data_IF_605270609767
#
_entry.id   IF_605270609767
#
_cell.length_a   1.000
_cell.length_b   1.000
_cell.length_c   1.000
_cell.angle_alpha   90.00
_cell.angle_beta   90.00
_cell.angle_gamma   90.00
#
_symmetry.space_group_name_H-M   'P 1'
#
loop_
_entity.id
_entity.type
_entity.pdbx_description
1 polymer ?
#
# COMPACT_ATOMS: atom_id res chain seq x y z
N UNK A 1 -10.59 -17.34 35.28
CA UNK A 1 -10.70 -18.17 33.99
C UNK A 1 -10.43 -17.50 32.72
N UNK A 2 -9.60 -17.91 32.09
CA UNK A 2 -8.83 -17.32 31.16
C UNK A 2 -9.94 -17.55 29.84
N UNK A 3 -10.82 -17.08 29.59
CA UNK A 3 -11.39 -17.22 27.65
C UNK A 3 -10.29 -17.39 26.45
N UNK A 4 -9.83 -18.91 26.52
CA UNK A 4 -9.14 -18.81 25.17
C UNK A 4 -10.44 -18.84 24.14
N UNK A 5 -10.77 -17.75 23.37
CA UNK A 5 -10.56 -17.38 22.08
C UNK A 5 -10.26 -18.42 20.97
N UNK A 6 -10.79 -19.53 20.91
CA UNK A 6 -9.80 -20.38 19.79
C UNK A 6 -9.59 -19.01 18.35
N UNK A 7 -8.43 -19.19 18.38
CA UNK A 7 -7.36 -18.37 17.17
C UNK A 7 -8.27 -19.59 15.62
N UNK A 8 -9.24 -18.65 15.14
CA UNK A 8 -9.35 -19.23 13.76
C UNK A 8 -8.38 -19.10 13.15
N UNK A 9 -8.51 -21.01 12.70
CA UNK A 9 -7.11 -21.47 12.08
C UNK A 9 -7.73 -21.11 10.72
N UNK A 10 -6.87 -20.01 10.11
CA UNK A 10 -6.84 -19.48 8.77
C UNK A 10 -5.67 -20.33 8.01
N UNK A 11 -6.40 -21.32 6.72
CA UNK A 11 -5.37 -21.79 6.25
C UNK A 11 -4.43 -20.91 5.29
N UNK A 12 -3.28 -20.89 5.47
CA UNK A 12 -2.29 -20.31 4.26
C UNK A 12 -2.20 -21.04 3.43
N UNK A 13 -2.22 -20.51 2.43
CA UNK A 13 -2.13 -21.02 0.64
C UNK A 13 -1.63 -20.20 -0.08
N UNK A 14 -0.36 -20.82 -1.07
CA UNK A 14 0.76 -20.28 -1.78
C UNK A 14 -0.52 -20.19 -2.97
N UNK A 15 -0.75 -18.54 -3.70
CA UNK A 15 -1.49 -18.20 -4.76
C UNK A 15 -0.86 -18.17 -6.26
N UNK A 16 0.55 -17.37 -5.65
CA UNK A 16 1.12 -17.06 -6.55
C UNK A 16 3.15 -17.05 -6.19
N UNK A 17 3.79 -17.05 -6.92
CA UNK A 17 5.53 -17.28 -6.75
C UNK A 17 5.57 -19.07 -6.62
N UNK A 18 6.85 -19.27 -7.30
CA UNK A 18 7.56 -21.06 -6.73
C UNK A 18 8.34 -21.21 -7.64
N UNK A 19 8.88 -21.14 -8.84
CA UNK A 19 9.57 -21.58 -10.66
C UNK A 19 9.83 -20.42 -10.84
N UNK A 20 10.42 -21.18 -12.32
CA UNK A 20 10.55 -20.08 -13.64
C UNK A 20 9.27 -19.35 -14.43
N UNK A 21 9.71 -18.81 -14.67
CA UNK A 21 8.95 -17.87 -15.76
C UNK A 21 7.86 -18.56 -16.75
N UNK A 22 6.55 -17.89 -17.20
CA UNK A 22 5.80 -18.59 -17.97
C UNK A 22 5.29 -20.17 -17.79
N UNK A 23 4.43 -20.20 -16.75
CA UNK A 23 4.10 -20.92 -16.57
C UNK A 23 2.91 -20.60 -15.55
N UNK A 24 1.85 -21.53 -14.52
CA UNK A 24 1.01 -21.01 -13.86
C UNK A 24 1.37 -20.24 -12.30
N UNK A 25 0.47 -19.63 -11.93
CA UNK A 25 1.07 -18.94 -11.07
C UNK A 25 1.80 -18.84 -9.53
N UNK A 26 1.74 -20.21 -9.16
CA UNK A 26 2.26 -21.14 -8.31
C UNK A 26 3.23 -21.26 -8.66
N UNK A 27 4.02 -21.30 -10.21
CA UNK A 27 5.40 -21.75 -10.51
C UNK A 27 5.83 -20.16 -10.90
N UNK A 28 5.73 -19.50 -11.12
CA UNK A 28 6.11 -18.26 -11.56
C UNK A 28 7.45 -17.74 -10.38
N UNK A 29 8.40 -17.09 -11.32
CA UNK A 29 9.47 -16.15 -10.95
C UNK A 29 9.05 -15.53 -10.07
N UNK A 30 8.66 -15.09 -8.89
CA UNK A 30 7.94 -13.40 -8.41
C UNK A 30 8.89 -13.27 -7.53
N UNK A 31 9.37 -11.45 -7.78
CA UNK A 31 9.98 -10.84 -6.40
C UNK A 31 8.81 -9.94 -6.09
N UNK A 32 7.74 -9.90 -5.33
CA UNK A 32 7.01 -9.06 -4.94
C UNK A 32 6.99 -8.19 -4.12
N UNK A 33 7.05 -7.35 -4.32
CA UNK A 33 6.81 -5.55 -2.79
C UNK A 33 5.51 -5.37 -2.84
N UNK A 34 4.30 -5.71 -3.95
CA UNK A 34 2.96 -5.63 -3.70
C UNK A 34 1.75 -5.98 -3.98
N UNK A 35 0.78 -6.22 -3.73
CA UNK A 35 -0.68 -6.70 -4.18
C UNK A 35 -1.48 -6.42 -4.27
N UNK A 36 -2.40 -5.91 -5.13
CA UNK A 36 -4.04 -5.00 -5.11
C UNK A 36 -4.65 -6.22 -6.09
N UNK A 37 -6.40 -6.25 -5.19
CA UNK A 37 -7.21 -7.37 -6.00
C UNK A 37 -8.23 -6.07 -6.97
N UNK A 38 -8.63 -6.48 -8.15
CA UNK A 38 -9.83 -5.96 -8.68
C UNK A 38 -11.24 -6.60 -8.30
N UNK A 39 -12.22 -5.80 -8.22
CA UNK A 39 -13.68 -6.09 -8.14
C UNK A 39 -14.22 -7.58 -8.55
N UNK A 40 -13.05 -8.20 -9.96
CA UNK A 40 -13.40 -9.14 -10.63
C UNK A 40 -12.89 -10.38 -9.90
N UNK A 41 -12.21 -10.03 -9.07
CA UNK A 41 -11.02 -11.23 -8.34
C UNK A 41 -9.69 -11.52 -8.46
N UNK A 42 -9.37 -10.63 -9.94
CA UNK A 42 -8.04 -10.88 -10.40
C UNK A 42 -6.92 -10.09 -9.22
N UNK A 43 -6.17 -10.54 -8.98
CA UNK A 43 -4.82 -9.70 -8.21
C UNK A 43 -3.70 -9.13 -9.21
N UNK A 44 -2.91 -7.88 -8.86
CA UNK A 44 -2.13 -7.61 -9.74
C UNK A 44 -0.94 -7.14 -8.58
N UNK A 45 0.84 -8.00 -9.02
CA UNK A 45 1.60 -7.68 -8.22
C UNK A 45 2.87 -6.69 -8.54
N UNK A 46 3.20 -5.91 -8.06
CA UNK A 46 4.16 -5.42 -8.65
C UNK A 46 5.80 -5.67 -7.80
N UNK A 47 6.33 -5.64 -8.96
CA UNK A 47 8.19 -6.68 -8.75
C UNK A 47 8.80 -5.44 -9.17
N UNK A 48 10.49 -5.43 -9.35
CA UNK A 48 11.19 -4.84 -9.41
C UNK A 48 10.90 -3.67 -10.52
N UNK A 49 10.67 -3.85 -11.92
CA UNK A 49 10.28 -3.15 -13.04
C UNK A 49 9.11 -3.85 -13.83
N UNK A 50 7.57 -4.39 -13.18
CA UNK A 50 7.08 -4.80 -14.06
C UNK A 50 5.81 -5.27 -12.68
N UNK A 51 4.72 -4.86 -13.31
CA UNK A 51 3.31 -5.63 -12.92
C UNK A 51 3.17 -6.35 -13.68
N UNK A 52 2.84 -7.69 -12.89
CA UNK A 52 2.07 -9.13 -13.22
C UNK A 52 0.73 -8.57 -12.95
N UNK A 53 -0.47 -9.88 -13.88
CA UNK A 53 -1.98 -9.68 -13.66
C UNK A 53 -1.90 -11.13 -13.63
N UNK A 54 -3.03 -11.61 -12.39
CA UNK A 54 -2.84 -12.94 -11.80
C UNK A 54 -4.01 -13.05 -12.20
N UNK A 55 -5.01 -13.83 -13.25
CA UNK A 55 -6.47 -13.69 -13.28
C UNK A 55 -7.04 -14.98 -12.34
N UNK A 56 -8.42 -15.35 -12.16
CA UNK A 56 -9.23 -16.16 -11.59
C UNK A 56 -8.93 -17.17 -11.83
N UNK A 57 -8.49 -17.75 -12.88
CA UNK A 57 -8.16 -18.74 -13.39
C UNK A 57 -6.42 -19.46 -13.03
N UNK A 58 -5.72 -18.37 -12.06
CA UNK A 58 -4.37 -18.47 -11.10
C UNK A 58 -3.60 -18.09 -12.82
N UNK A 59 -3.68 -17.98 -14.15
CA UNK A 59 -2.50 -17.48 -15.23
C UNK A 59 -1.87 -15.41 -14.65
N UNK A 60 -0.99 -16.00 -14.81
CA UNK A 60 -0.20 -14.77 -14.73
C UNK A 60 0.31 -14.31 -15.94
N UNK A 61 0.24 -13.10 -16.32
CA UNK A 61 -0.10 -12.18 -17.46
C UNK A 61 0.98 -10.96 -17.34
N UNK A 62 1.83 -10.20 -18.23
CA UNK A 62 2.26 -8.84 -17.87
C UNK A 62 1.45 -8.02 -17.98
N UNK A 63 0.99 -6.91 -16.76
CA UNK A 63 0.01 -6.14 -17.01
C UNK A 63 1.07 -5.06 -17.60
N UNK A 64 1.42 -4.58 -17.08
CA UNK A 64 2.85 -3.66 -17.44
C UNK A 64 4.15 -3.30 -17.02
N UNK A 65 5.30 -2.71 -18.15
CA UNK A 65 6.81 -2.76 -17.64
C UNK A 65 7.35 -3.48 -18.98
N UNK A 66 7.96 -3.39 -19.62
CA UNK A 66 9.06 -3.78 -20.58
C UNK A 66 10.04 -4.94 -20.16
N UNK A 67 9.94 -5.12 -19.54
CA UNK A 67 11.09 -6.66 -18.29
C UNK A 67 11.99 -6.20 -18.04
N UNK A 68 12.66 -7.06 -17.35
CA UNK A 68 13.66 -7.42 -15.89
C UNK A 68 14.69 -6.02 -16.66
N UNK A 69 15.25 -5.45 -15.55
CA UNK A 69 16.28 -4.57 -16.00
C UNK A 69 16.13 -3.09 -16.57
N UNK A 70 14.52 -2.95 -17.18
CA UNK A 70 14.13 -2.10 -17.96
C UNK A 70 13.57 -0.44 -16.40
N UNK A 71 14.39 -0.56 -15.54
CA UNK A 71 14.17 0.70 -14.97
C UNK A 71 14.29 1.92 -15.32
N UNK A 72 13.63 3.11 -14.70
CA UNK A 72 13.22 4.62 -15.17
C UNK A 72 11.90 5.08 -15.61
N UNK A 73 11.62 6.30 -16.29
CA UNK A 73 10.54 6.58 -16.52
C UNK A 73 10.60 7.02 -17.82
N UNK A 74 9.24 6.51 -18.77
CA UNK A 74 9.22 6.65 -20.17
C UNK A 74 7.83 5.92 -20.65
N UNK A 75 7.05 6.29 -21.62
CA UNK A 75 6.06 5.68 -22.14
C UNK A 75 4.76 6.22 -21.88
N UNK A 76 4.72 7.29 -21.00
CA UNK A 76 3.56 8.12 -20.71
C UNK A 76 2.96 8.48 -22.17
N UNK A 77 1.68 8.23 -21.65
CA UNK A 77 0.86 8.73 -23.02
C UNK A 77 0.66 7.25 -23.94
N UNK A 78 1.85 6.01 -24.10
CA UNK A 78 1.87 4.82 -24.80
C UNK A 78 0.86 3.67 -23.65
N UNK A 79 1.51 2.84 -24.41
CA UNK A 79 0.67 1.39 -23.79
C UNK A 79 1.77 0.91 -22.41
N UNK A 80 1.07 0.03 -21.58
CA UNK A 80 1.60 0.20 -20.32
C UNK A 80 2.85 -0.76 -19.93
N UNK A 81 2.53 -1.72 -21.27
CA UNK A 81 3.70 -3.28 -21.58
C UNK A 81 5.06 -2.34 -22.52
N UNK A 82 5.02 -1.41 -22.78
CA UNK A 82 6.16 -0.89 -23.26
C UNK A 82 7.00 0.23 -22.64
N UNK A 83 6.20 0.61 -21.09
CA UNK A 83 7.21 1.66 -20.61
C UNK A 83 8.05 0.91 -19.56
N UNK A 84 8.82 1.79 -19.58
CA UNK A 84 10.11 2.05 -18.46
C UNK A 84 9.61 2.10 -16.82
N UNK A 85 9.58 1.30 -15.61
CA UNK A 85 8.75 1.88 -14.57
C UNK A 85 9.59 0.89 -13.10
N UNK A 86 9.34 1.04 -12.42
CA UNK A 86 10.00 0.83 -10.85
C UNK A 86 8.90 1.15 -9.81
N UNK A 87 7.90 -0.15 -9.99
CA UNK A 87 6.50 -0.28 -8.83
C UNK A 87 7.07 -0.64 -7.75
N UNK A 88 7.83 -0.30 -7.07
CA UNK A 88 8.60 -0.70 -5.89
C UNK A 88 7.72 -0.60 -4.39
N UNK A 89 6.67 1.01 -5.31
CA UNK A 89 5.97 1.31 -3.74
C UNK A 89 4.56 0.46 -4.19
N UNK A 90 3.37 0.47 -2.83
CA UNK A 90 2.26 0.49 -3.31
C UNK A 90 1.53 0.07 -4.57
N UNK A 91 0.53 -0.88 -4.81
CA UNK A 91 -0.43 -0.43 -5.89
C UNK A 91 -1.72 -0.31 -5.13
N UNK A 92 -2.51 0.58 -5.63
CA UNK A 92 -4.35 0.62 -5.13
C UNK A 92 -4.58 0.61 -7.09
N UNK A 93 -6.06 0.22 -6.94
CA UNK A 93 -6.61 0.25 -7.97
C UNK A 93 -8.07 0.75 -7.65
N UNK A 94 -8.57 1.45 -8.40
CA UNK A 94 -9.88 2.33 -8.52
C UNK A 94 -11.24 1.96 -8.72
N UNK A 95 -12.37 2.34 -8.79
CA UNK A 95 -13.37 1.37 -9.07
C UNK A 95 -13.82 1.41 -10.31
N UNK A 96 -13.03 2.52 -11.23
CA UNK A 96 -12.85 2.23 -13.05
C UNK A 96 -11.69 1.57 -12.85
N UNK A 97 -11.30 0.79 -12.56
CA UNK A 97 -10.17 -0.21 -12.87
C UNK A 97 -8.97 0.21 -13.33
N UNK A 98 -8.70 1.74 -13.17
CA UNK A 98 -7.39 2.43 -12.55
C UNK A 98 -6.41 2.07 -12.04
N UNK A 99 -5.11 1.26 -12.99
CA UNK A 99 -4.37 0.77 -11.33
C UNK A 99 -2.99 2.15 -11.29
N UNK A 100 -3.09 2.34 -9.96
CA UNK A 100 -2.08 3.53 -9.53
C UNK A 100 -0.81 3.00 -8.67
N UNK A 101 0.25 3.62 -9.04
CA UNK A 101 1.29 2.97 -8.17
C UNK A 101 2.20 4.00 -8.08
N UNK A 102 3.07 3.69 -6.85
CA UNK A 102 4.62 4.33 -6.58
C UNK A 102 5.41 4.37 -7.51
N UNK A 103 5.86 4.70 -8.56
CA UNK A 103 7.17 4.86 -8.69
C UNK A 103 8.50 5.49 -8.10
N UNK A 104 9.46 4.33 -8.05
CA UNK A 104 10.92 4.47 -7.27
C UNK A 104 11.80 5.90 -8.22
N UNK A 105 11.65 6.64 -8.75
CA UNK A 105 11.64 7.58 -9.70
C UNK A 105 11.02 9.40 -9.36
N UNK A 106 10.25 8.95 -8.23
CA UNK A 106 9.60 10.30 -7.11
C UNK A 106 8.05 10.24 -8.24
N UNK A 107 8.12 9.74 -8.52
CA UNK A 107 6.44 9.81 -9.27
C UNK A 107 4.83 8.80 -8.73
N UNK A 108 4.19 9.50 -9.06
CA UNK A 108 3.43 8.11 -8.99
C UNK A 108 2.36 8.22 -10.04
N UNK A 109 2.17 6.80 -10.78
CA UNK A 109 1.89 6.22 -12.34
C UNK A 109 0.43 5.93 -12.09
N UNK A 110 -0.09 5.57 -13.34
CA UNK A 110 -1.57 5.06 -13.21
C UNK A 110 -1.62 4.81 -14.98
N UNK A 111 -2.12 3.58 -14.86
CA UNK A 111 -2.27 2.61 -16.10
C UNK A 111 -3.98 2.42 -16.03
N UNK A 112 -4.45 3.44 -17.20
CA UNK A 112 -5.98 3.24 -17.54
C UNK A 112 -6.45 1.81 -17.66
N UNK A 113 -7.45 1.91 -16.84
CA UNK A 113 -7.82 0.21 -16.82
C UNK A 113 -8.81 -0.24 -18.07
N UNK A 114 -8.86 0.60 -19.03
CA UNK A 114 -9.66 0.46 -20.67
C UNK A 114 -8.78 0.32 -21.40
N UNK A 115 -8.24 1.26 -21.39
CA UNK A 115 -7.26 1.77 -22.92
C UNK A 115 -5.63 1.42 -22.43
N UNK A 116 -5.17 0.78 -21.20
CA UNK A 116 -4.00 0.27 -21.03
C UNK A 116 -2.40 1.69 -21.22
N UNK A 117 -3.45 2.61 -21.31
CA UNK A 117 -1.76 4.05 -21.52
C UNK A 117 -1.54 3.70 -20.02
N UNK A 118 -0.26 4.22 -20.06
CA UNK A 118 0.70 4.69 -18.82
C UNK A 118 0.55 5.90 -18.90
N UNK A 119 0.16 6.80 -17.56
CA UNK A 119 0.12 8.40 -17.30
C UNK A 119 1.38 8.76 -15.71
N UNK A 120 2.04 9.74 -16.37
CA UNK A 120 1.95 10.39 -14.47
C UNK A 120 0.83 11.15 -14.42
N UNK A 121 0.48 10.65 -12.76
CA UNK A 121 -0.24 11.64 -12.24
C UNK A 121 -0.01 12.84 -10.78
N UNK A 122 1.31 11.98 -10.13
CA UNK A 122 1.69 13.65 -9.28
C UNK A 122 3.50 12.71 -9.55
N UNK A 123 4.20 14.02 -9.30
CA UNK A 123 4.85 14.58 -8.89
C UNK A 123 6.10 14.54 -10.15
N UNK A 124 7.56 14.86 -10.54
CA UNK A 124 7.98 15.68 -11.22
C UNK A 124 8.98 14.95 -11.59
N UNK A 125 9.61 14.15 -10.35
CA UNK A 125 10.68 13.10 -10.12
C UNK A 125 12.05 13.52 -9.71
N UNK A 126 11.98 14.92 -9.44
CA UNK A 126 12.80 15.82 -8.64
C UNK A 126 13.04 15.32 -7.47
N UNK A 127 13.82 14.91 -6.53
CA UNK A 127 13.36 14.38 -4.94
C UNK A 127 13.12 15.75 -4.16
N UNK A 128 12.39 15.79 -3.69
CA UNK A 128 12.13 16.81 -2.40
C UNK A 128 10.61 17.37 -2.00
N UNK A 129 10.60 18.15 -1.60
CA UNK A 129 9.29 19.14 -1.02
C UNK A 129 8.81 19.98 -1.87
N UNK A 130 7.47 20.39 -2.12
CA UNK A 130 7.04 21.38 -2.70
C UNK A 130 5.58 21.20 -3.57
N UNK A 131 4.73 22.44 -4.05
CA UNK A 131 4.06 22.20 -5.03
C UNK A 131 2.75 21.77 -4.70
N UNK A 132 2.50 22.30 -3.01
CA UNK A 132 0.89 22.30 -2.58
C UNK A 132 0.60 23.77 -2.94
N UNK A 133 -1.26 23.21 -3.18
CA UNK A 133 -1.95 24.07 -3.85
C UNK A 133 -1.41 24.28 -5.38
N UNK A 134 -0.80 23.39 -5.75
CA UNK A 134 -0.03 23.53 -7.29
C UNK A 134 -0.76 22.53 -8.22
N UNK A 135 -1.03 22.14 -9.96
CA UNK A 135 -0.85 20.73 -10.19
C UNK A 135 0.53 19.69 -9.89
N UNK A 136 -0.82 18.75 -9.40
CA UNK A 136 0.06 17.09 -8.66
C UNK A 136 1.19 16.60 -9.57
N UNK A 137 1.22 16.79 -10.65
CA UNK A 137 2.28 16.57 -11.96
C UNK A 137 3.60 17.56 -11.77
N UNK A 138 3.56 18.86 -11.32
CA UNK A 138 4.78 19.89 -11.42
C UNK A 138 5.22 19.78 -9.36
N UNK A 139 4.30 18.89 -8.71
CA UNK A 139 5.27 18.78 -7.48
C UNK A 139 6.09 17.95 -7.12
N UNK A 140 7.24 18.01 -6.30
CA UNK A 140 8.26 17.26 -6.06
C UNK A 140 7.98 16.26 -4.41
N UNK A 141 8.06 14.75 -4.84
CA UNK A 141 8.07 14.11 -3.92
C UNK A 141 9.09 13.38 -3.57
N UNK A 142 9.29 13.13 -1.94
CA UNK A 142 10.53 12.46 -1.53
C UNK A 142 9.94 10.90 -1.02
N UNK A 143 10.74 10.00 -2.19
CA UNK A 143 10.50 8.30 -2.33
C UNK A 143 9.22 8.02 -2.36
N UNK A 144 7.98 8.48 -2.91
CA UNK A 144 6.60 8.09 -2.69
C UNK A 144 6.33 5.91 -2.64
N UNK A 145 5.77 5.80 -1.55
CA UNK A 145 5.86 4.86 -1.21
C UNK A 145 4.23 4.05 -1.51
N UNK A 146 3.59 4.21 -0.66
CA UNK A 146 2.33 3.90 -0.30
C UNK A 146 1.46 4.53 -1.16
N UNK A 147 -0.23 4.14 -1.77
CA UNK A 147 -1.39 4.52 -2.48
C UNK A 147 -2.40 4.25 -2.17
N UNK A 148 -3.22 5.19 -1.86
CA UNK A 148 -5.01 4.46 -1.79
C UNK A 148 -5.61 5.86 -2.32
N UNK A 149 -6.83 5.15 -3.08
CA UNK A 149 -7.45 6.26 -3.83
C UNK A 149 -8.90 5.59 -3.66
N UNK A 150 -9.66 7.00 -3.06
CA UNK A 150 -11.14 7.33 -2.33
C UNK A 150 -11.95 6.90 -3.17
N UNK A 151 -13.25 6.92 -3.02
CA UNK A 151 -14.64 6.73 -3.55
C UNK A 151 -14.75 7.60 -4.73
N UNK A 152 -14.28 8.84 -4.42
CA UNK A 152 -14.35 10.09 -5.76
C UNK A 152 -13.01 9.85 -6.17
N UNK A 153 -12.60 9.11 -6.19
CA UNK A 153 -11.12 9.10 -7.30
C UNK A 153 -10.01 10.29 -6.22
N UNK A 154 -9.87 10.41 -5.53
CA UNK A 154 -8.86 11.66 -4.63
C UNK A 154 -7.89 10.44 -4.31
N UNK A 155 -6.44 10.58 -4.54
CA UNK A 155 -5.55 9.76 -4.33
C UNK A 155 -4.35 10.27 -2.95
N UNK A 156 -4.38 9.34 -2.36
CA UNK A 156 -3.73 9.71 -1.36
C UNK A 156 -2.59 8.90 -1.83
N UNK A 157 -1.20 9.40 -0.81
CA UNK A 157 0.22 8.82 -1.45
C UNK A 157 1.12 9.51 -0.37
N UNK A 158 1.25 8.18 0.30
CA UNK A 158 2.68 8.37 1.28
C UNK A 158 4.04 8.84 0.88
N UNK A 159 4.00 9.96 1.36
CA UNK A 159 5.61 11.09 0.92
C UNK A 159 6.88 10.18 2.51
N UNK A 160 7.51 9.31 2.24
CA UNK A 160 8.12 9.38 3.69
C UNK A 160 9.42 9.73 4.04
N UNK A 161 9.94 10.08 3.07
CA UNK A 161 11.39 11.20 2.96
C UNK A 161 10.94 12.22 3.34
N UNK A 162 9.94 13.08 3.08
CA UNK A 162 9.17 14.44 3.66
C UNK A 162 8.33 14.55 5.02
N UNK A 163 8.26 13.06 5.16
CA UNK A 163 7.27 12.84 6.55
C UNK A 163 6.34 12.88 6.65
N UNK A 164 5.49 12.99 5.30
CA UNK A 164 3.75 13.55 5.35
C UNK A 164 3.03 12.69 4.20
N UNK A 165 1.63 12.36 4.35
CA UNK A 165 0.43 12.26 3.74
C UNK A 165 0.02 13.40 2.54
N UNK A 166 0.37 13.26 1.39
CA UNK A 166 -0.03 13.81 0.19
C UNK A 166 -1.49 13.83 -0.38
N UNK A 167 -2.15 14.60 -0.78
CA UNK A 167 -3.38 14.44 -1.20
C UNK A 167 -2.93 15.09 -2.70
N UNK A 168 -4.33 14.36 -3.86
CA UNK A 168 -4.62 14.90 -5.00
C UNK A 168 -5.45 14.78 -5.36
N UNK A 169 -6.57 15.76 -5.61
CA UNK A 169 -7.79 16.03 -5.61
C UNK A 169 -8.25 15.82 -7.30
N UNK A 170 -9.01 15.19 -7.10
CA UNK A 170 -9.62 14.16 -8.36
C UNK A 170 -10.04 15.58 -9.09
N UNK A 171 -10.90 16.23 -8.93
CA UNK A 171 -11.33 17.17 -9.67
C UNK A 171 -10.59 18.36 -10.65
N UNK A 172 -9.64 18.97 -9.13
CA UNK A 172 -8.73 19.94 -9.68
C UNK A 172 -7.60 19.54 -10.14
N UNK A 173 -7.09 18.16 -9.29
CA UNK A 173 -5.73 17.79 -9.74
C UNK A 173 -4.60 18.49 -9.07
N UNK A 174 -5.14 19.28 -8.17
CA UNK A 174 -4.32 19.86 -6.93
C UNK A 174 -4.07 19.16 -5.83
N UNK A 175 -2.50 19.10 -5.72
CA UNK A 175 -1.45 18.45 -4.31
C UNK A 175 -1.67 19.48 -3.26
N UNK A 176 -2.07 18.41 -2.09
CA UNK A 176 -2.32 18.98 -0.87
C UNK A 176 -1.66 18.21 0.12
N UNK A 177 -1.37 18.74 1.28
CA UNK A 177 -0.80 17.68 2.68
C UNK A 177 -2.21 17.26 3.38
N UNK A 178 -2.04 16.02 3.96
CA UNK A 178 -2.60 15.85 4.68
C UNK A 178 -2.61 15.91 5.79
N UNK A 179 -2.58 16.44 7.25
CA UNK A 179 -2.24 16.79 8.45
C UNK A 179 -2.28 15.67 9.45
N UNK A 180 -1.22 14.80 9.63
CA UNK A 180 -1.18 13.98 10.28
C UNK A 180 0.49 14.40 11.75
N UNK A 181 0.08 14.71 12.32
CA UNK A 181 0.89 15.26 13.44
C UNK A 181 1.77 14.12 13.66
N UNK A 182 3.45 14.25 14.03
CA UNK A 182 4.08 13.63 14.55
C UNK A 182 4.56 12.64 13.94
N UNK A 183 4.05 12.15 12.49
CA UNK A 183 4.84 11.33 11.51
C UNK A 183 5.83 11.07 11.48
N UNK A 184 7.03 9.92 11.61
CA UNK A 184 8.32 9.82 11.54
C UNK A 184 8.72 9.66 10.14
N UNK A 185 8.00 8.25 9.71
CA UNK A 185 8.32 7.84 8.55
C UNK A 185 6.63 6.82 8.06
N UNK A 186 6.07 7.74 7.64
CA UNK A 186 5.02 7.14 6.95
C UNK A 186 4.92 6.00 5.64
N UNK A 187 4.40 4.77 5.55
CA UNK A 187 5.05 3.88 4.60
C UNK A 187 3.60 3.36 3.60
N UNK A 188 3.12 2.45 4.31
CA UNK A 188 1.74 1.97 4.21
C UNK A 188 0.50 2.50 4.30
N UNK A 189 -0.48 2.71 3.22
CA UNK A 189 -1.80 3.48 3.41
C UNK A 189 -2.52 2.66 2.70
N UNK A 190 -3.96 2.71 3.20
CA UNK A 190 -5.35 2.23 3.10
C UNK A 190 -6.47 3.16 3.06
N UNK A 191 -7.43 3.51 2.07
CA UNK A 191 -8.43 3.90 2.96
C UNK A 191 -9.76 2.87 2.64
N UNK A 192 -10.88 3.45 3.66
CA UNK A 192 -12.15 3.06 3.20
C UNK A 192 -13.36 3.27 2.53
N UNK A 193 -13.87 3.15 2.34
CA UNK A 193 -15.15 3.70 1.55
C UNK A 193 -16.14 4.65 2.27
N UNK A 194 -15.84 5.20 3.56
CA UNK A 194 -16.19 5.94 4.35
C UNK A 194 -15.10 7.25 4.65
N UNK A 195 -14.10 7.36 3.82
CA UNK A 195 -13.24 8.52 3.84
C UNK A 195 -12.08 8.03 5.06
N UNK A 196 -12.32 7.17 6.15
CA UNK A 196 -10.84 6.79 6.56
C UNK A 196 -9.70 6.20 6.58
N UNK A 197 -8.78 7.07 6.12
CA UNK A 197 -7.59 6.79 5.80
C UNK A 197 -6.64 6.33 7.14
N UNK A 198 -5.58 5.04 6.36
CA UNK A 198 -5.26 4.63 7.70
C UNK A 198 -3.79 4.51 7.13
N UNK A 199 -2.98 5.04 8.19
CA UNK A 199 -1.57 5.28 8.00
C UNK A 199 -0.44 4.63 8.81
N UNK A 200 0.29 3.49 8.07
CA UNK A 200 1.37 2.78 9.12
C UNK A 200 2.51 3.89 9.05
N UNK A 201 2.91 4.28 10.17
CA UNK A 201 4.01 4.88 10.59
C UNK A 201 5.14 4.27 10.98
N UNK A 202 6.16 3.55 10.12
CA UNK A 202 7.02 2.63 10.07
C UNK A 202 8.31 3.57 11.77
N UNK A 203 8.42 4.84 11.21
CA UNK A 203 9.37 5.30 12.27
C UNK A 203 8.97 5.90 13.82
N UNK A 204 7.63 5.86 13.66
CA UNK A 204 6.52 6.08 14.86
C UNK A 204 6.13 4.74 15.75
N UNK A 205 6.24 3.56 14.88
CA UNK A 205 5.56 2.51 15.48
C UNK A 205 4.18 2.75 15.72
N UNK A 206 3.49 3.17 14.90
CA UNK A 206 2.06 2.99 14.68
C UNK A 206 1.28 3.27 13.54
N UNK A 207 0.35 3.17 13.92
CA UNK A 207 -0.86 2.80 12.94
C UNK A 207 -2.12 4.33 13.02
N UNK A 208 -2.15 5.44 12.19
CA UNK A 208 -3.08 6.40 12.33
C UNK A 208 -4.19 6.31 11.18
N UNK A 209 -5.55 6.44 11.92
CA UNK A 209 -6.37 6.94 10.78
C UNK A 209 -6.91 8.25 10.93
N UNK A 210 -7.11 8.64 9.88
CA UNK A 210 -7.20 10.23 9.63
C UNK A 210 -9.13 10.06 8.85
N UNK A 211 -9.95 10.90 9.33
CA UNK A 211 -11.14 11.21 8.93
C UNK A 211 -10.33 12.36 7.95
N UNK A 212 -11.05 12.31 6.47
CA UNK A 212 -10.26 13.06 5.56
C UNK A 212 -11.48 13.80 4.82
N UNK A 213 -12.30 14.06 5.85
CA UNK A 213 -13.22 15.14 5.58
C UNK A 213 -12.85 16.61 6.83
N UNK A 214 -13.00 15.73 8.22
CA UNK A 214 -12.47 16.85 9.07
C UNK A 214 -11.49 16.55 9.06
N UNK A 215 -10.48 16.18 8.63
CA UNK A 215 -8.79 15.92 8.84
C UNK A 215 -8.31 15.92 10.04
N UNK A 216 -9.20 15.35 10.88
CA UNK A 216 -8.85 14.66 12.31
C UNK A 216 -8.05 13.41 12.38
N UNK A 217 -6.37 13.27 12.40
CA UNK A 217 -5.85 12.01 12.75
C UNK A 217 -5.90 11.36 14.30
N UNK A 218 -5.97 10.03 14.61
CA UNK A 218 -5.84 9.20 15.83
C UNK A 218 -5.03 8.27 15.82
N UNK A 219 -4.55 7.68 16.51
CA UNK A 219 -4.09 6.66 16.85
C UNK A 219 -4.76 5.77 16.85
N UNK A 220 -4.80 4.75 16.33
CA UNK A 220 -5.12 3.31 16.29
C UNK A 220 -5.22 2.04 16.50
N UNK A 221 -3.78 2.05 16.64
CA UNK A 221 -2.67 0.93 16.63
C UNK A 221 -1.16 1.35 17.74
N UNK A 222 -0.28 0.60 18.05
CA UNK A 222 0.94 0.67 18.47
C UNK A 222 1.16 1.45 19.34
N UNK A 223 1.98 1.39 20.22
CA UNK A 223 2.37 2.67 21.43
C UNK A 223 3.53 3.47 21.39
N UNK A 224 3.77 3.09 19.71
CA UNK A 224 5.22 4.14 19.39
C UNK A 224 6.31 3.20 20.58
N UNK A 225 6.49 2.02 20.73
CA UNK A 225 7.81 1.34 20.86
C UNK A 225 7.61 0.49 19.83
N UNK A 226 9.18 -0.18 19.36
CA UNK A 226 9.23 -1.21 18.34
C UNK A 226 9.09 -2.47 18.64
N UNK A 227 8.23 -3.67 18.64
CA UNK A 227 7.89 -5.00 19.29
C UNK A 227 7.15 -5.23 18.50
N UNK A 228 6.47 -6.66 19.44
CA UNK A 228 5.47 -7.56 18.80
C UNK A 228 4.73 -7.93 19.97
N UNK A 229 4.66 -7.00 20.94
CA UNK A 229 3.33 -7.30 22.28
C UNK A 229 2.05 -6.76 22.39
N UNK A 230 1.82 -7.47 23.09
CA UNK A 230 0.09 -6.96 23.54
C UNK A 230 -1.20 -7.05 22.55
N UNK A 231 -0.93 -8.51 21.95
CA UNK A 231 -1.83 -9.11 21.32
C UNK A 231 -2.83 -9.91 22.32
N UNK A 232 -3.85 -9.76 22.19
CA UNK A 232 -5.05 -9.83 23.09
C UNK A 232 -5.46 -8.59 23.75
N UNK A 233 -5.12 -8.14 23.71
CA UNK A 233 -5.07 -6.43 24.26
C UNK A 233 -5.46 -5.42 23.42
N UNK A 234 -5.85 -4.11 23.96
CA UNK A 234 -6.13 -2.83 23.36
C UNK A 234 -5.07 -2.53 21.92
N UNK A 235 -5.32 -2.73 20.99
CA UNK A 235 -4.34 -1.78 19.87
C UNK A 235 -3.46 -0.64 20.01
N UNK A 236 -4.09 0.40 20.66
CA UNK A 236 -3.09 1.12 21.14
C UNK A 236 -2.13 1.10 22.06
N UNK A 237 -2.08 -0.08 23.26
CA UNK A 237 -1.07 -0.41 23.80
C UNK A 237 -0.24 -1.35 23.31
N UNK A 238 -0.75 -1.77 21.88
CA UNK A 238 0.59 -2.84 21.72
C UNK A 238 1.96 -2.63 21.28
N UNK A 239 3.08 -3.05 20.97
CA UNK A 239 4.31 -2.77 20.60
C UNK A 239 4.09 -3.42 18.65
N UNK A 240 4.38 -2.62 17.76
CA UNK A 240 4.39 -2.55 16.63
C UNK A 240 5.98 -2.11 15.90
N UNK A 241 5.90 -3.14 15.17
CA UNK A 241 6.75 -2.89 13.84
C UNK A 241 6.44 -2.75 12.36
N UNK A 242 5.48 -1.87 12.27
CA UNK A 242 4.06 -1.90 10.84
C UNK A 242 4.53 -1.90 9.58
N UNK A 243 4.32 -2.39 8.56
CA UNK A 243 4.94 -2.03 6.97
C UNK A 243 3.80 -1.49 6.08
N UNK A 244 2.75 -2.56 6.08
CA UNK A 244 1.72 -1.74 5.11
C UNK A 244 0.45 -2.29 6.01
N UNK A 245 -0.63 -2.02 5.31
CA UNK A 245 -2.23 -1.81 6.36
C UNK A 245 -2.95 -2.23 5.06
N UNK A 246 -4.09 -2.98 5.32
CA UNK A 246 -5.41 -3.41 4.72
C UNK A 246 -6.63 -3.18 5.61
N UNK A 247 -7.50 -2.83 5.23
CA UNK A 247 -8.86 -2.25 6.01
C UNK A 247 -10.05 -2.87 5.38
N UNK A 248 -10.70 -3.83 6.09
CA UNK A 248 -11.77 -4.72 5.08
C UNK A 248 -13.18 -3.73 5.23
N UNK A 249 -13.92 -4.44 4.88
CA UNK A 249 -15.60 -3.70 4.78
C UNK A 249 -15.90 -3.57 5.95
N UNK A 250 -15.92 -4.45 6.64
CA UNK A 250 -16.42 -4.24 8.42
C UNK A 250 -15.68 -3.13 9.18
N UNK A 251 -14.45 -2.60 8.49
CA UNK A 251 -13.24 -1.70 9.17
C UNK A 251 -12.34 -2.57 9.83
N UNK A 252 -12.14 -3.69 10.16
CA UNK A 252 -10.85 -4.41 10.17
C UNK A 252 -9.79 -3.57 9.72
N UNK A 253 -8.54 -3.68 10.70
CA UNK A 253 -7.13 -3.49 9.63
C UNK A 253 -6.60 -4.50 9.68
N UNK A 254 -5.69 -5.04 9.20
CA UNK A 254 -4.73 -5.63 8.46
C UNK A 254 -3.56 -5.56 8.50
N UNK A 255 -2.19 -5.34 9.56
CA UNK A 255 -1.06 -4.76 10.12
C UNK A 255 0.17 -6.22 9.34
N UNK A 256 0.46 -5.76 8.25
CA UNK A 256 1.93 -6.54 8.17
C UNK A 256 2.88 -5.71 8.95
N UNK A 257 2.82 -6.83 10.37
CA UNK A 257 4.19 -6.38 11.28
C UNK A 257 5.56 -7.32 10.97
N UNK A 258 6.91 -6.43 10.78
CA UNK A 258 7.65 -6.93 10.03
C UNK A 258 8.50 -8.51 10.59
N UNK A 259 7.81 -8.61 12.42
CA UNK A 259 8.11 -9.95 12.66
C UNK A 259 7.10 -11.31 11.98
N UNK A 260 7.39 -11.40 10.69
CA UNK A 260 6.73 -12.17 9.94
C UNK A 260 5.03 -12.62 10.35
N UNK A 261 4.26 -11.59 10.52
CA UNK A 261 2.93 -11.58 11.36
C UNK A 261 2.39 -10.70 10.61
N UNK A 262 0.65 -10.86 10.34
CA UNK A 262 -0.24 -10.08 10.09
C UNK A 262 -1.11 -9.83 11.32
N UNK A 263 -0.94 -9.05 11.71
CA UNK A 263 -1.81 -8.48 13.16
C UNK A 263 -3.27 -7.83 12.99
N UNK A 264 -3.96 -8.49 13.21
CA UNK A 264 -5.84 -7.74 13.06
C UNK A 264 -6.06 -6.73 13.95
N UNK A 265 -6.37 -5.62 14.09
CA UNK A 265 -7.45 -4.96 14.71
C UNK A 265 -8.83 -5.06 14.54
N UNK A 266 -9.74 -5.21 15.30
CA UNK A 266 -11.15 -5.23 15.06
C UNK A 266 -11.60 -4.21 15.50
N UNK A 267 -12.45 -3.88 14.47
CA UNK A 267 -13.47 -2.55 14.26
C UNK A 267 -13.83 -2.16 15.62
N UNK A 268 -14.88 -3.46 16.14
CA UNK A 268 -15.95 -3.17 17.16
C UNK A 268 -15.66 -3.13 18.53
N UNK A 269 -14.38 -3.99 18.98
CA UNK A 269 -13.77 -3.99 19.93
C UNK A 269 -12.42 -3.40 20.02
N UNK A 270 -12.01 -3.11 19.18
CA UNK A 270 -10.28 -2.59 19.15
C UNK A 270 -9.48 -3.13 19.96
N UNK A 271 -9.50 -4.54 19.56
CA UNK A 271 -8.87 -5.69 20.12
C UNK A 271 -7.72 -5.84 19.21
N UNK A 272 -6.59 -6.25 19.31
CA UNK A 272 -5.67 -6.96 18.41
C UNK A 272 -5.20 -8.11 18.79
N UNK A 273 -5.14 -8.71 17.20
CA UNK A 273 -4.98 -10.36 17.34
C UNK A 273 -3.70 -10.75 16.23
N UNK A 274 -3.35 -11.80 16.43
CA UNK A 274 -2.78 -12.31 15.86
C UNK A 274 -3.44 -13.17 14.22
N UNK A 275 -3.59 -12.98 12.76
CA UNK A 275 -3.73 -12.97 11.77
C UNK A 275 -3.81 -14.28 10.80
N UNK A 276 -2.42 -13.80 10.96
CA UNK A 276 -1.11 -15.03 10.43
C UNK A 276 0.16 -14.62 10.75
N UNK A 277 1.25 -16.07 10.30
CA UNK A 277 2.23 -15.95 11.14
C UNK A 277 2.87 -16.22 12.31
N UNK A 278 4.14 -16.65 12.75
CA UNK A 278 4.24 -17.16 14.32
C UNK A 278 4.49 -16.52 15.27
N UNK A 279 4.17 -16.52 16.63
CA UNK A 279 4.34 -15.91 17.70
C UNK A 279 6.45 -16.21 17.95
N UNK A 280 6.98 -15.43 17.49
CA UNK A 280 8.20 -14.88 17.73
C UNK A 280 9.34 -14.71 17.01
N UNK A 281 10.17 -13.99 17.61
CA UNK A 281 11.38 -13.95 16.96
C UNK A 281 11.77 -12.83 16.42
N UNK A 282 12.54 -11.14 17.00
CA UNK A 282 13.02 -10.02 15.88
C UNK A 282 13.96 -10.29 15.19
N UNK A 283 13.48 -10.23 13.85
CA UNK A 283 14.85 -10.65 13.24
C UNK A 283 15.74 -9.10 12.81
N UNK A 284 16.52 -8.85 12.94
CA UNK A 284 17.60 -7.63 12.67
C UNK A 284 17.22 -7.20 11.18
N UNK A 285 16.78 -6.24 10.59
CA UNK A 285 16.63 -5.78 9.25
C UNK A 285 17.82 -6.11 8.42
N UNK A 286 17.95 -7.06 7.52
CA UNK A 286 19.04 -6.98 6.10
C UNK A 286 18.88 -5.82 5.35
#
# INVERSE_FOLDING_TARGET
>A
MSLVVPAFAQNIITVAGGGPNNVPAVSAALVPFSVVFDASGNYYIGTLAQIFRVDKNGQVNVYAGSGFGAYGFSGDGGPATSALMCPQGGLTIDSAGNLFFGDCTGRIRRIDGVTHLITTVAGNGTYGFSGDGGPATAATLGTPTGVAVDSVGNLFIADPSNLRIRRVDAGTQVITTVPVPGLVRPFGIAIDSAGKLFVTDVGGHRVYRVDVATQVATVVAGNGTEGFSGDGGPATAAQLSPDAVAVDSAGNLFISDVSDRIRRVDSATQVITISAGTEGQLRPRR
#
